data_IF_850865510220
#
_entry.id   IF_850865510220
#
_cell.length_a   1.000
_cell.length_b   1.000
_cell.length_c   1.000
_cell.angle_alpha   90.00
_cell.angle_beta   90.00
_cell.angle_gamma   90.00
#
_symmetry.space_group_name_H-M   'P 1'
#
loop_
_entity.id
_entity.type
_entity.pdbx_description
1 polymer ?
#
# COMPACT_ATOMS: atom_id res chain seq x y z
N UNK A 1 24.53 4.51 -75.42
CA UNK A 1 24.78 3.71 -73.67
C UNK A 1 24.09 4.54 -72.69
N UNK A 2 22.31 4.12 -72.60
CA UNK A 2 21.96 4.35 -71.64
C UNK A 2 22.19 4.28 -70.32
N UNK A 3 22.58 5.03 -69.53
CA UNK A 3 22.78 5.06 -67.75
C UNK A 3 21.46 4.40 -66.62
N UNK A 4 21.39 3.30 -66.56
CA UNK A 4 20.55 2.97 -65.98
C UNK A 4 20.48 2.88 -64.32
N UNK A 5 20.04 4.27 -63.67
CA UNK A 5 20.33 4.86 -62.21
C UNK A 5 19.35 3.86 -61.59
N UNK A 6 20.17 3.08 -60.35
CA UNK A 6 19.41 2.72 -59.18
C UNK A 6 19.34 3.12 -58.55
N UNK A 7 18.24 3.44 -57.82
CA UNK A 7 17.85 3.91 -56.91
C UNK A 7 17.69 3.17 -55.53
N UNK A 8 18.08 2.63 -54.66
CA UNK A 8 17.86 1.69 -53.60
C UNK A 8 17.09 2.70 -52.16
N UNK A 9 15.73 2.27 -52.30
CA UNK A 9 15.42 2.79 -51.06
C UNK A 9 15.34 2.18 -49.95
N UNK A 10 16.56 2.40 -49.16
CA UNK A 10 16.37 2.23 -47.86
C UNK A 10 15.45 1.94 -47.22
N UNK A 11 14.64 1.04 -47.11
CA UNK A 11 13.41 0.84 -45.89
C UNK A 11 14.11 0.63 -44.74
N UNK A 12 14.11 2.25 -43.64
CA UNK A 12 14.51 1.77 -42.39
C UNK A 12 13.38 1.43 -41.72
N UNK A 13 13.33 0.09 -41.21
CA UNK A 13 12.53 -0.41 -40.25
C UNK A 13 12.62 0.16 -38.95
N UNK A 14 12.03 1.10 -38.32
CA UNK A 14 11.74 1.33 -37.12
C UNK A 14 11.52 0.05 -36.21
N UNK A 15 12.17 -0.42 -35.16
CA UNK A 15 11.64 -1.04 -34.59
C UNK A 15 10.28 -0.21 -33.80
N UNK A 16 8.94 -0.80 -33.87
CA UNK A 16 7.80 -0.77 -33.17
C UNK A 16 8.23 -1.04 -31.92
N UNK A 17 8.44 -0.12 -31.59
CA UNK A 17 8.31 -0.42 -29.69
C UNK A 17 7.08 -1.14 -29.34
N UNK A 18 7.24 -2.26 -28.85
CA UNK A 18 6.06 -3.16 -28.83
C UNK A 18 5.14 -2.20 -27.43
N UNK A 19 4.00 -1.88 -27.53
CA UNK A 19 3.25 -1.46 -26.43
C UNK A 19 3.28 -2.24 -25.33
N UNK A 20 3.87 -1.65 -24.22
CA UNK A 20 3.42 -2.49 -22.89
C UNK A 20 2.38 -3.05 -22.19
N UNK A 21 2.28 -4.18 -21.74
CA UNK A 21 0.79 -4.59 -21.28
C UNK A 21 0.80 -5.33 -20.11
N UNK A 22 -0.18 -5.13 -19.55
CA UNK A 22 -0.49 -6.42 -18.47
C UNK A 22 -0.50 -7.69 -18.72
N UNK A 23 -0.49 -8.72 -17.10
CA UNK A 23 -0.55 -9.80 -17.81
C UNK A 23 -1.56 -10.09 -18.44
N UNK A 24 -2.74 -10.01 -18.58
CA UNK A 24 -3.96 -10.26 -18.98
C UNK A 24 -3.70 -9.88 -20.90
N UNK A 25 -2.99 -9.34 -20.91
CA UNK A 25 -2.87 -8.65 -22.23
C UNK A 25 -3.63 -7.33 -22.84
N UNK A 26 -4.07 -6.49 -21.50
CA UNK A 26 -4.38 -5.00 -21.57
C UNK A 26 -3.25 -4.21 -22.05
N UNK A 27 -3.31 -2.82 -23.01
CA UNK A 27 -2.30 -1.87 -23.01
C UNK A 27 -2.28 -1.28 -21.84
N UNK A 28 -0.71 -1.11 -21.04
CA UNK A 28 -0.12 -0.17 -20.11
C UNK A 28 -1.04 0.84 -20.51
N UNK A 29 -1.40 2.09 -20.23
CA UNK A 29 -1.50 3.29 -20.64
C UNK A 29 0.22 3.93 -20.07
N UNK A 30 -0.34 5.56 -20.67
CA UNK A 30 0.84 6.21 -20.88
C UNK A 30 1.01 6.61 -19.61
N UNK A 31 -0.28 6.96 -18.56
CA UNK A 31 -0.29 7.62 -17.25
C UNK A 31 0.63 6.44 -16.71
N UNK A 32 0.97 5.70 -16.62
CA UNK A 32 2.01 4.74 -16.09
C UNK A 32 3.09 5.08 -15.70
N UNK A 33 3.46 5.60 -17.07
CA UNK A 33 4.89 6.08 -17.56
C UNK A 33 5.34 7.42 -16.78
N UNK A 34 4.55 8.36 -16.74
CA UNK A 34 4.29 9.58 -15.71
C UNK A 34 4.50 9.72 -14.33
N UNK A 35 5.77 9.92 -14.08
CA UNK A 35 6.35 9.92 -12.61
C UNK A 35 6.92 11.11 -12.26
N UNK A 36 5.87 11.95 -12.73
CA UNK A 36 6.35 13.45 -12.65
C UNK A 36 5.35 13.82 -11.27
N UNK A 37 6.55 14.75 -10.25
CA UNK A 37 6.14 14.91 -8.92
C UNK A 37 5.07 16.30 -9.67
N UNK A 38 3.54 16.44 -8.89
CA UNK A 38 3.43 17.84 -9.29
C UNK A 38 3.67 19.02 -8.55
N UNK A 39 3.74 19.63 -9.33
CA UNK A 39 4.72 21.03 -8.94
C UNK A 39 3.39 22.02 -7.85
N UNK A 40 3.80 22.23 -6.94
CA UNK A 40 2.81 22.81 -5.75
C UNK A 40 2.85 24.31 -5.88
N UNK A 41 3.31 24.71 -6.78
CA UNK A 41 2.31 26.09 -7.32
C UNK A 41 1.80 26.38 -8.32
N UNK A 42 1.38 24.83 -8.84
CA UNK A 42 -0.08 25.08 -9.81
C UNK A 42 -1.16 24.86 -8.78
N UNK A 43 -0.76 24.39 -7.42
CA UNK A 43 -1.65 23.87 -6.88
C UNK A 43 -2.62 24.86 -5.66
N UNK A 44 -2.82 26.39 -6.37
CA UNK A 44 -2.92 27.28 -5.82
C UNK A 44 -2.41 28.13 -4.74
N UNK A 45 -3.07 29.12 -3.89
CA UNK A 45 -2.33 29.65 -2.91
C UNK A 45 -1.86 29.02 -1.53
N UNK A 46 -0.67 29.39 -1.03
CA UNK A 46 0.23 28.85 -0.10
C UNK A 46 -0.32 29.01 1.58
N UNK A 47 -0.44 27.88 2.07
CA UNK A 47 -1.08 28.28 3.65
C UNK A 47 -0.21 28.38 4.83
N UNK A 48 0.87 28.82 4.95
CA UNK A 48 1.88 28.66 5.61
C UNK A 48 1.40 28.58 7.24
N UNK A 49 1.80 27.26 8.09
CA UNK A 49 0.95 27.37 9.02
C UNK A 49 1.22 28.23 10.44
N UNK A 50 2.96 28.81 10.16
CA UNK A 50 2.76 30.10 11.17
C UNK A 50 2.54 30.96 10.87
N UNK A 51 1.56 31.41 9.80
CA UNK A 51 0.71 32.14 9.45
C UNK A 51 -0.92 32.26 10.43
N UNK A 52 -0.96 30.77 11.16
CA UNK A 52 -1.97 30.67 11.37
C UNK A 52 -1.48 30.39 13.07
N UNK A 53 -0.79 31.43 13.44
CA UNK A 53 -0.61 30.95 15.12
C UNK A 53 0.50 29.21 15.48
N UNK A 54 0.16 28.71 14.52
CA UNK A 54 0.87 27.19 14.90
C UNK A 54 2.72 27.41 15.17
N UNK A 55 3.03 27.16 16.54
CA UNK A 55 4.33 27.53 16.65
C UNK A 55 5.02 25.77 16.50
N UNK A 56 6.60 25.59 16.26
CA UNK A 56 7.23 24.82 16.11
C UNK A 56 7.46 24.44 17.60
N UNK A 57 6.89 23.18 17.92
CA UNK A 57 6.24 23.14 19.68
C UNK A 57 6.20 21.21 19.18
N UNK A 58 7.09 20.28 19.77
CA UNK A 58 6.60 19.32 19.56
C UNK A 58 5.86 17.85 20.95
N UNK A 59 5.46 19.10 21.85
CA UNK A 59 4.87 18.84 23.00
C UNK A 59 3.44 19.43 23.36
N UNK A 60 3.27 20.70 22.38
CA UNK A 60 1.98 21.92 21.99
C UNK A 60 0.75 20.71 21.23
N UNK A 61 -0.64 20.06 21.68
CA UNK A 61 -1.62 19.97 20.84
C UNK A 61 -1.58 21.09 19.90
N UNK A 62 -1.83 20.86 18.67
CA UNK A 62 -2.10 21.97 17.75
C UNK A 62 -3.29 21.52 16.85
N UNK A 63 -3.95 20.65 16.70
CA UNK A 63 -4.72 20.38 15.54
C UNK A 63 -5.74 21.27 15.05
N UNK A 64 -6.36 21.89 16.03
CA UNK A 64 -7.25 22.87 15.83
C UNK A 64 -6.78 23.67 14.77
N UNK A 65 -5.59 24.23 15.59
CA UNK A 65 -4.75 25.76 14.49
C UNK A 65 -4.81 24.92 13.24
N UNK A 66 -3.70 23.82 13.36
CA UNK A 66 -3.44 23.12 11.87
C UNK A 66 -5.10 23.15 11.05
N UNK A 67 -5.99 22.60 11.73
CA UNK A 67 -7.38 22.31 11.26
C UNK A 67 -7.64 23.58 10.40
N UNK A 68 -7.85 24.44 11.42
CA UNK A 68 -8.42 26.15 10.95
C UNK A 68 -7.31 26.36 9.51
N UNK A 69 -5.86 25.99 9.77
CA UNK A 69 -5.20 26.68 8.13
C UNK A 69 -5.89 25.43 6.74
N UNK A 70 -6.21 24.92 7.32
CA UNK A 70 -7.05 23.76 6.12
C UNK A 70 -8.45 23.71 5.78
N UNK A 71 -9.23 24.39 6.84
CA UNK A 71 -10.59 25.22 6.33
C UNK A 71 -10.51 26.68 6.20
N UNK A 72 -9.61 27.34 6.35
CA UNK A 72 -9.51 28.72 5.79
C UNK A 72 -8.99 28.63 4.18
N UNK A 73 -7.92 27.14 3.68
CA UNK A 73 -7.87 27.26 2.36
C UNK A 73 -8.77 26.56 1.76
N UNK A 74 -9.89 25.63 2.28
CA UNK A 74 -10.82 25.26 1.41
C UNK A 74 -12.08 26.38 1.33
N UNK A 75 -12.27 27.32 2.21
CA UNK A 75 -13.42 28.14 2.08
C UNK A 75 -12.55 29.37 1.04
N UNK A 76 -11.03 29.30 0.92
CA UNK A 76 -10.61 30.13 -0.46
C UNK A 76 -10.58 29.94 -1.76
N UNK A 77 -11.38 28.72 -1.89
CA UNK A 77 -11.42 28.19 -2.97
C UNK A 77 -10.07 26.61 -3.23
N UNK A 78 -9.54 26.56 -2.06
CA UNK A 78 -8.61 25.49 -1.80
C UNK A 78 -6.80 26.02 -2.15
N UNK A 79 -6.32 25.16 -2.17
CA UNK A 79 -4.49 25.86 -2.25
C UNK A 79 -3.50 24.48 -1.01
N UNK A 80 -2.37 25.24 -0.93
CA UNK A 80 -1.32 24.06 -0.51
C UNK A 80 -0.76 24.38 1.36
N UNK A 81 -1.59 23.67 1.96
CA UNK A 81 -1.49 23.74 3.41
C UNK A 81 0.13 23.53 3.62
N UNK A 82 1.45 24.43 3.90
CA UNK A 82 2.90 23.93 4.31
C UNK A 82 3.16 24.09 5.64
N UNK A 83 4.23 23.20 5.83
CA UNK A 83 4.21 22.90 6.84
C UNK A 83 5.92 22.71 7.03
N UNK A 84 6.22 24.49 7.64
CA UNK A 84 7.50 24.52 7.57
C UNK A 84 8.40 23.59 8.69
N UNK A 85 10.14 23.75 8.34
CA UNK A 85 11.00 23.70 9.39
C UNK A 85 10.42 23.51 10.30
N UNK A 86 10.50 22.55 11.30
CA UNK A 86 10.18 22.45 12.73
C UNK A 86 9.15 20.96 12.81
N UNK A 87 9.06 20.64 14.12
CA UNK A 87 8.05 19.55 14.34
C UNK A 87 6.77 20.03 15.40
N UNK A 88 5.70 19.55 14.58
CA UNK A 88 4.25 20.42 14.79
C UNK A 88 3.10 18.94 15.58
N UNK A 89 2.77 19.03 16.80
CA UNK A 89 2.10 18.05 17.26
C UNK A 89 0.76 17.96 17.05
N UNK A 90 -0.02 16.78 16.75
CA UNK A 90 -1.25 17.26 15.99
C UNK A 90 -2.07 16.06 16.39
N UNK A 91 -3.44 15.49 16.58
CA UNK A 91 -4.16 14.73 16.48
C UNK A 91 -4.72 14.72 14.70
N UNK A 92 -5.93 13.90 14.63
CA UNK A 92 -6.26 13.63 13.16
C UNK A 92 -6.71 14.88 12.17
N UNK A 93 -6.43 15.17 11.11
CA UNK A 93 -6.46 16.11 10.39
C UNK A 93 -7.48 15.96 9.43
N UNK A 94 -8.49 16.98 7.95
CA UNK A 94 -9.46 16.32 7.54
C UNK A 94 -9.25 17.14 6.32
N UNK A 95 -8.06 17.22 5.16
CA UNK A 95 -8.05 17.64 4.15
C UNK A 95 -9.52 17.66 3.39
N UNK A 96 -9.68 19.01 2.32
CA UNK A 96 -10.71 19.00 1.84
C UNK A 96 -10.71 19.26 0.49
N UNK A 97 -12.06 18.96 -0.20
CA UNK A 97 -11.89 19.36 -1.85
C UNK A 97 -10.93 20.45 -2.14
N UNK A 98 -9.43 20.35 -2.97
CA UNK A 98 -8.46 21.49 -3.25
C UNK A 98 -7.68 22.02 -2.40
N UNK A 99 -7.99 21.13 -1.20
CA UNK A 99 -6.64 21.28 -0.44
C UNK A 99 -5.66 20.46 -0.37
N UNK A 100 -4.51 20.76 -0.08
CA UNK A 100 -3.35 19.98 -0.44
C UNK A 100 -2.35 20.17 1.01
N UNK A 101 -1.19 19.33 0.97
CA UNK A 101 -0.66 18.94 2.01
C UNK A 101 1.13 19.00 1.45
N UNK A 102 2.10 19.98 2.21
CA UNK A 102 3.12 20.21 1.48
C UNK A 102 4.27 20.22 2.76
N UNK A 103 5.17 19.30 2.92
CA UNK A 103 6.00 19.37 4.31
C UNK A 103 7.24 19.63 3.56
N UNK A 104 7.75 21.55 3.93
CA UNK A 104 9.04 21.38 3.41
C UNK A 104 10.40 20.48 4.50
N UNK A 105 11.92 20.20 3.97
CA UNK A 105 12.85 19.70 4.07
C UNK A 105 13.35 20.14 5.89
N UNK A 106 12.97 19.34 6.70
CA UNK A 106 13.04 19.07 7.98
C UNK A 106 11.77 19.56 8.67
N UNK A 107 10.69 19.28 8.23
CA UNK A 107 9.33 19.83 8.73
C UNK A 107 8.52 18.23 9.28
N UNK A 108 8.70 18.12 10.57
CA UNK A 108 7.90 17.20 11.34
C UNK A 108 6.22 16.98 11.50
N UNK A 109 5.26 16.84 10.96
CA UNK A 109 4.02 16.63 11.64
C UNK A 109 4.05 15.24 12.39
N UNK A 110 3.65 15.43 13.92
CA UNK A 110 3.90 14.46 14.79
C UNK A 110 2.56 14.22 15.57
N UNK A 111 2.50 12.70 14.94
CA UNK A 111 0.79 12.25 15.75
C UNK A 111 0.97 12.38 17.47
N UNK A 112 -0.15 12.82 17.93
CA UNK A 112 -0.60 12.31 19.02
C UNK A 112 -0.55 10.85 19.23
N UNK A 113 0.12 10.14 20.55
CA UNK A 113 0.02 9.47 21.43
C UNK A 113 -0.89 9.36 21.77
N UNK A 114 -2.19 9.90 22.22
CA UNK A 114 -2.64 10.10 22.88
C UNK A 114 -4.29 9.87 22.13
N UNK A 115 -5.18 8.62 22.15
CA UNK A 115 -6.29 8.44 21.11
C UNK A 115 -7.43 8.88 21.48
N UNK A 116 -7.47 10.17 22.20
CA UNK A 116 -8.75 10.92 22.22
C UNK A 116 -8.86 11.98 21.33
N UNK A 117 -7.18 12.10 20.68
CA UNK A 117 -7.20 13.33 19.95
C UNK A 117 -7.38 12.81 18.46
N UNK A 118 -7.83 11.92 18.21
CA UNK A 118 -8.64 10.91 17.36
C UNK A 118 -10.32 10.71 17.24
N UNK A 119 -10.85 11.17 16.19
CA UNK A 119 -12.43 11.08 16.77
C UNK A 119 -12.51 9.58 15.59
N UNK A 120 -12.99 9.29 16.34
CA UNK A 120 -14.07 7.65 15.82
C UNK A 120 -15.17 8.08 14.26
N UNK A 121 -15.35 8.26 13.50
CA UNK A 121 -15.58 7.95 12.15
C UNK A 121 -16.37 6.85 11.91
N UNK A 122 -17.12 7.04 10.43
CA UNK A 122 -17.12 5.90 9.37
C UNK A 122 -16.11 5.72 8.54
N UNK A 123 -15.69 4.73 8.92
CA UNK A 123 -14.72 4.27 7.86
C UNK A 123 -14.57 2.79 7.34
N UNK A 124 -13.00 2.16 6.64
CA UNK A 124 -12.72 1.21 6.22
C UNK A 124 -11.37 0.81 7.38
N UNK A 125 -11.51 -0.39 7.74
CA UNK A 125 -10.86 -1.74 8.25
C UNK A 125 -10.86 -3.10 7.94
N UNK A 126 -9.37 -3.28 8.06
CA UNK A 126 -9.57 -5.19 7.64
C UNK A 126 -10.70 -5.53 6.82
N UNK A 127 -11.14 -4.84 5.74
CA UNK A 127 -12.06 -5.56 4.87
C UNK A 127 -13.52 -4.95 5.26
N UNK A 128 -13.43 -4.44 6.26
CA UNK A 128 -15.21 -4.17 6.80
C UNK A 128 -15.31 -2.27 6.87
N UNK A 129 -16.74 -2.04 6.73
CA UNK A 129 -17.34 -0.96 6.82
C UNK A 129 -17.73 -0.85 8.32
N UNK A 130 -16.64 0.27 9.50
CA UNK A 130 -17.44 -0.07 10.75
C UNK A 130 -17.00 1.45 11.01
N UNK A 131 -17.09 1.92 12.49
CA UNK A 131 -16.46 3.02 13.02
C UNK A 131 -15.59 2.55 13.77
N UNK A 132 -14.71 3.48 13.35
CA UNK A 132 -12.91 3.52 13.94
C UNK A 132 -12.49 4.71 13.79
N UNK A 133 -11.08 5.13 14.51
CA UNK A 133 -10.67 6.19 14.92
C UNK A 133 -9.93 6.42 13.22
N UNK A 134 -10.05 7.65 13.27
CA UNK A 134 -9.52 8.62 11.91
C UNK A 134 -7.83 8.34 12.39
N UNK A 135 -7.31 8.35 11.04
CA UNK A 135 -5.96 8.17 10.67
C UNK A 135 -5.56 10.32 10.69
N UNK A 136 -3.89 10.16 11.26
CA UNK A 136 -3.58 11.44 11.20
C UNK A 136 -3.58 12.29 10.06
N UNK A 137 -3.39 12.10 8.95
CA UNK A 137 -3.98 12.88 7.91
C UNK A 137 -4.86 11.99 6.52
N UNK A 138 -6.21 12.61 6.66
CA UNK A 138 -7.63 11.82 6.24
C UNK A 138 -7.81 12.98 5.16
N UNK A 139 -8.08 12.12 3.72
CA UNK A 139 -8.60 12.89 2.50
C UNK A 139 -9.96 11.87 2.10
N UNK A 140 -10.92 12.21 2.42
CA UNK A 140 -12.31 11.57 1.87
C UNK A 140 -12.59 12.50 1.01
N UNK A 141 -12.76 11.97 -0.17
CA UNK A 141 -13.85 12.54 -1.35
C UNK A 141 -13.15 13.98 -1.79
N UNK A 142 -11.33 14.02 -1.65
CA UNK A 142 -10.71 14.80 -2.39
C UNK A 142 -9.95 14.52 -3.60
N UNK A 143 -10.65 14.64 -4.38
CA UNK A 143 -9.82 14.42 -5.84
C UNK A 143 -8.74 15.44 -6.20
N UNK A 144 -7.88 15.00 -6.58
CA UNK A 144 -6.56 15.81 -6.72
C UNK A 144 -5.80 15.49 -5.65
N UNK A 145 -5.75 15.30 -4.56
CA UNK A 145 -5.09 15.64 -3.23
C UNK A 145 -4.03 14.81 -3.63
N UNK A 146 -3.00 16.10 -3.18
CA UNK A 146 -1.10 16.27 -3.43
C UNK A 146 -1.07 16.04 -1.61
N UNK A 147 0.06 14.83 -1.41
CA UNK A 147 1.15 15.42 -0.61
C UNK A 147 2.18 15.40 -0.56
N UNK A 148 2.88 15.84 -0.50
CA UNK A 148 4.56 16.18 -1.01
C UNK A 148 5.52 16.99 -0.09
N UNK A 149 6.82 16.75 -0.68
CA UNK A 149 7.96 17.71 0.17
C UNK A 149 9.08 16.46 0.47
N UNK A 150 9.97 16.88 1.10
CA UNK A 150 10.67 16.94 1.78
C UNK A 150 10.94 16.19 3.02
N UNK A 151 9.30 16.50 3.93
CA UNK A 151 9.67 16.65 5.29
C UNK A 151 8.75 15.15 5.84
N UNK A 152 8.61 15.30 7.51
CA UNK A 152 8.74 13.30 7.85
C UNK A 152 6.95 13.97 8.31
N UNK A 153 6.26 12.87 8.07
CA UNK A 153 4.87 12.22 9.09
C UNK A 153 5.10 11.25 9.73
N UNK A 154 5.36 11.51 11.04
CA UNK A 154 5.80 10.75 12.23
C UNK A 154 4.23 10.48 13.03
N UNK A 155 4.53 9.13 13.56
CA UNK A 155 3.03 7.92 13.91
C UNK A 155 2.96 8.84 15.33
N UNK A 156 4.29 8.25 16.07
CA UNK A 156 4.59 8.63 17.37
C UNK A 156 3.98 7.49 18.16
N UNK A 157 3.56 6.12 17.40
CA UNK A 157 3.69 5.07 18.09
C UNK A 157 3.91 4.04 18.61
N UNK A 158 4.88 4.67 19.29
CA UNK A 158 5.90 3.25 20.49
C UNK A 158 4.75 3.32 21.79
N UNK A 159 3.54 4.33 21.98
CA UNK A 159 2.91 4.07 23.09
C UNK A 159 1.96 3.66 22.92
N UNK A 160 1.05 3.04 21.50
CA UNK A 160 0.09 2.45 20.89
C UNK A 160 0.67 1.15 20.56
N UNK A 161 1.86 0.68 20.57
CA UNK A 161 2.43 -0.83 20.34
C UNK A 161 3.06 -1.18 21.42
N UNK A 162 3.78 -0.45 22.27
CA UNK A 162 3.58 -0.92 24.28
C UNK A 162 2.14 -1.35 24.16
N UNK A 163 1.06 -0.56 24.23
CA UNK A 163 -0.53 -0.76 24.87
C UNK A 163 -0.67 -2.54 24.28
N UNK A 164 -0.20 -2.41 22.89
CA UNK A 164 -0.86 -3.62 21.75
C UNK A 164 -0.22 -5.05 22.17
N UNK A 165 1.17 -4.97 22.89
CA UNK A 165 1.84 -6.16 23.46
C UNK A 165 1.57 -6.29 24.81
N UNK A 166 1.13 -5.33 25.33
CA UNK A 166 0.91 -5.53 26.59
C UNK A 166 -0.55 -6.01 26.28
N UNK A 167 -1.40 -5.82 25.90
CA UNK A 167 -2.98 -6.54 25.55
C UNK A 167 -2.95 -7.72 25.20
N UNK A 168 -2.11 -8.23 24.13
CA UNK A 168 -1.63 -9.41 23.81
C UNK A 168 -1.34 -10.62 24.68
N UNK A 169 -0.55 -9.87 25.66
CA UNK A 169 0.47 -10.22 26.97
C UNK A 169 -0.38 -11.24 27.79
N UNK A 170 -2.12 -10.54 28.07
CA UNK A 170 -2.81 -10.34 29.05
C UNK A 170 -3.83 -11.58 28.56
N UNK A 171 -4.93 -11.03 27.21
CA UNK A 171 -5.28 -12.13 26.25
C UNK A 171 -4.85 -11.99 25.22
N UNK A 172 -4.12 -13.24 24.93
CA UNK A 172 -3.70 -14.07 23.79
C UNK A 172 -4.34 -14.14 22.33
N UNK A 173 -5.91 -13.47 22.64
CA UNK A 173 -6.80 -14.10 21.70
C UNK A 173 -7.56 -12.92 21.10
N UNK A 174 -6.74 -11.46 21.73
CA UNK A 174 -7.37 -10.46 21.24
C UNK A 174 -7.32 -10.22 19.62
N UNK A 175 -7.78 -9.37 18.96
CA UNK A 175 -7.82 -8.75 17.23
C UNK A 175 -6.82 -7.79 17.43
N UNK A 176 -6.19 -7.71 16.16
CA UNK A 176 -5.39 -6.58 15.81
C UNK A 176 -6.55 -4.86 16.40
N UNK A 177 -7.42 -5.03 16.47
CA UNK A 177 -8.68 -4.12 16.54
C UNK A 177 -9.28 -3.75 17.76
N UNK A 178 -8.75 -5.02 18.72
CA UNK A 178 -9.03 -4.38 20.09
C UNK A 178 -8.35 -3.56 20.89
N UNK A 179 -6.98 -3.26 20.04
CA UNK A 179 -5.64 -2.25 20.70
C UNK A 179 -6.38 -0.63 19.96
N UNK A 180 -6.44 -0.11 20.43
CA UNK A 180 -7.01 1.62 19.77
C UNK A 180 -5.93 1.87 18.98
N UNK A 181 -5.66 2.45 18.03
CA UNK A 181 -4.51 2.75 17.02
C UNK A 181 -5.05 3.40 15.53
N UNK A 182 -4.71 4.87 15.39
CA UNK A 182 -4.96 5.32 14.56
C UNK A 182 -4.24 4.71 13.52
N UNK A 183 -4.38 5.07 12.23
CA UNK A 183 -3.64 5.29 10.52
C UNK A 183 -2.63 6.40 10.88
N UNK A 184 -1.67 6.23 9.96
CA UNK A 184 -1.34 7.05 9.51
C UNK A 184 -1.39 8.22 8.47
N UNK A 185 -1.84 7.67 7.38
CA UNK A 185 -2.52 8.45 6.32
C UNK A 185 -3.29 7.18 5.50
N UNK A 186 -4.84 8.45 5.48
CA UNK A 186 -6.22 7.35 4.86
C UNK A 186 -6.52 8.32 4.10
N UNK A 187 -6.62 7.73 2.48
CA UNK A 187 -7.06 8.26 1.80
C UNK A 187 -8.92 7.78 0.86
N UNK A 188 -9.38 8.41 0.77
CA UNK A 188 -10.34 7.30 0.42
C UNK A 188 -11.52 8.05 -0.98
N UNK A 189 -12.16 7.05 -1.25
CA UNK A 189 -13.08 8.08 -2.69
C UNK A 189 -12.83 9.59 -3.79
N UNK A 190 -11.65 9.11 -3.95
CA UNK A 190 -10.51 9.52 -3.92
C UNK A 190 -9.86 9.88 -5.78
N UNK A 191 -9.70 10.39 -6.89
CA UNK A 191 -9.24 10.25 -7.75
C UNK A 191 -8.00 11.00 -8.14
N UNK A 192 -6.97 10.73 -8.81
CA UNK A 192 -5.46 11.50 -9.26
C UNK A 192 -4.84 11.83 -8.37
N UNK A 193 -4.90 11.40 -7.53
CA UNK A 193 -4.07 11.22 -5.96
C UNK A 193 -2.57 11.08 -5.84
N UNK A 194 -1.67 12.00 -5.96
CA UNK A 194 -0.59 12.01 -5.78
C UNK A 194 0.14 11.76 -4.17
N UNK A 195 0.90 11.21 -3.68
CA UNK A 195 1.81 10.90 -2.22
C UNK A 195 3.57 11.18 -3.25
N UNK A 196 4.56 12.16 -2.83
CA UNK A 196 5.47 12.18 -3.25
C UNK A 196 6.50 12.63 -2.17
N UNK A 197 8.04 11.96 -2.24
CA UNK A 197 9.22 12.80 -1.26
C UNK A 197 9.21 12.40 0.28
N UNK A 198 7.88 12.35 0.56
CA UNK A 198 8.00 12.44 2.22
C UNK A 198 8.16 11.26 2.62
N UNK A 199 8.31 11.22 4.19
CA UNK A 199 8.89 10.17 4.79
C UNK A 199 7.25 9.88 6.01
N UNK A 200 7.29 8.44 5.81
CA UNK A 200 6.11 8.39 6.74
C UNK A 200 6.46 7.46 7.66
N UNK A 201 6.92 7.59 8.74
CA UNK A 201 7.38 6.80 10.03
C UNK A 201 6.76 6.38 11.39
N UNK A 202 7.03 5.38 11.95
CA UNK A 202 6.55 5.22 13.04
C UNK A 202 4.72 5.36 13.36
N UNK A 203 4.25 4.83 12.38
CA UNK A 203 2.81 4.78 12.45
C UNK A 203 2.70 3.88 13.35
N UNK A 204 1.06 4.27 13.94
CA UNK A 204 0.74 3.49 15.18
C UNK A 204 0.11 1.74 14.77
N UNK A 205 -0.25 1.79 13.78
CA UNK A 205 -1.71 0.94 13.06
C UNK A 205 -1.02 0.92 11.05
N UNK A 206 -1.52 0.74 10.62
CA UNK A 206 -1.14 0.75 8.78
C UNK A 206 -0.54 2.20 8.71
N UNK A 207 0.52 1.95 7.82
CA UNK A 207 0.89 3.66 7.53
C UNK A 207 0.05 4.15 6.24
N UNK A 208 0.02 3.73 5.07
CA UNK A 208 -0.41 4.29 4.01
C UNK A 208 -2.31 3.52 3.71
N UNK A 209 -3.26 4.07 3.69
CA UNK A 209 -4.48 3.40 3.73
C UNK A 209 -5.22 3.96 2.73
N UNK A 210 -5.39 3.33 1.10
CA UNK A 210 -6.03 3.66 0.16
C UNK A 210 -7.49 2.95 0.04
N UNK A 211 -8.76 3.50 -0.14
CA UNK A 211 -9.37 3.02 -0.18
C UNK A 211 -10.93 3.29 -1.06
N UNK A 212 -11.05 2.70 -2.47
CA UNK A 212 -12.06 3.12 -3.44
C UNK A 212 -11.23 4.35 -4.33
N UNK A 213 -9.84 4.36 -4.65
CA UNK A 213 -9.62 5.14 -5.11
C UNK A 213 -9.31 4.89 -6.54
N UNK A 214 -8.85 6.26 -7.33
CA UNK A 214 -8.33 5.71 -9.20
C UNK A 214 -7.17 6.71 -9.34
N UNK A 215 -6.36 6.26 -10.04
CA UNK A 215 -5.15 6.89 -10.77
C UNK A 215 -4.37 7.37 -9.44
N UNK A 216 -3.72 6.73 -8.72
CA UNK A 216 -2.72 7.20 -7.56
C UNK A 216 -1.62 6.82 -8.05
N UNK A 217 -0.57 8.03 -7.92
CA UNK A 217 0.90 7.68 -7.68
C UNK A 217 1.36 7.80 -6.09
N UNK A 218 2.35 6.96 -5.88
CA UNK A 218 3.40 7.16 -4.46
C UNK A 218 4.83 6.93 -5.04
N UNK A 219 5.28 8.28 -5.10
CA UNK A 219 6.49 7.94 -5.55
C UNK A 219 7.49 8.76 -4.84
N UNK A 220 8.62 8.02 -4.55
CA UNK A 220 9.74 8.50 -3.90
C UNK A 220 9.62 8.11 -2.33
N UNK A 221 8.64 7.68 -1.61
CA UNK A 221 8.53 7.90 -0.57
C UNK A 221 9.95 7.00 0.27
N UNK A 222 9.55 7.25 1.04
CA UNK A 222 10.71 6.37 2.76
C UNK A 222 9.49 5.73 3.66
N UNK A 223 9.53 4.68 3.81
CA UNK A 223 7.87 4.42 4.49
C UNK A 223 8.69 3.22 5.52
N UNK A 224 8.57 3.51 7.34
CA UNK A 224 9.45 2.91 7.94
C UNK A 224 8.45 2.71 8.98
N UNK A 225 9.07 1.56 9.99
CA UNK A 225 7.90 1.10 11.64
C UNK A 225 9.45 0.62 12.25
N UNK A 226 10.18 0.65 12.91
CA UNK A 226 10.93 -0.01 14.07
C UNK A 226 10.59 -1.16 14.44
N UNK A 227 11.57 -1.67 14.53
CA UNK A 227 11.77 -3.03 15.36
C UNK A 227 11.78 -2.78 16.99
N UNK A 228 12.98 -2.14 17.16
CA UNK A 228 13.02 -1.88 18.68
C UNK A 228 13.39 -0.49 18.57
N UNK A 229 13.13 0.35 20.25
CA UNK A 229 13.00 -0.96 21.47
C UNK A 229 12.09 -1.75 21.55
N UNK A 230 10.88 -1.65 21.07
CA UNK A 230 9.52 -1.78 20.32
C UNK A 230 8.81 -2.02 19.09
N UNK A 231 8.74 -3.62 19.02
CA UNK A 231 8.17 -4.18 17.32
C UNK A 231 7.08 -2.94 17.20
N UNK A 232 6.96 -2.75 16.34
CA UNK A 232 5.96 -2.06 15.84
C UNK A 232 4.84 -3.14 15.03
N UNK A 233 3.67 -3.47 15.55
CA UNK A 233 2.68 -4.53 15.27
C UNK A 233 1.76 -3.66 14.37
N UNK A 234 1.21 -4.44 12.88
CA UNK A 234 0.44 -4.42 11.64
C UNK A 234 0.40 -3.27 11.14
N UNK A 235 2.04 -2.89 10.73
CA UNK A 235 2.41 -1.66 10.65
C UNK A 235 2.55 -1.92 8.78
N UNK A 236 1.64 -2.31 7.89
CA UNK A 236 1.66 -2.30 6.55
C UNK A 236 2.35 -1.01 5.94
N UNK A 237 2.88 -1.05 5.12
CA UNK A 237 3.46 0.34 4.78
C UNK A 237 2.55 0.91 3.40
N UNK A 238 1.87 0.01 2.43
CA UNK A 238 1.10 0.85 2.02
C UNK A 238 -0.55 -0.87 1.63
N UNK A 239 -1.57 -0.35 2.17
CA UNK A 239 -2.53 -1.31 2.29
C UNK A 239 -3.52 -0.38 0.81
N UNK A 240 -3.93 -1.34 -0.17
CA UNK A 240 -4.53 -0.59 -1.28
C UNK A 240 -5.72 -1.55 -1.47
N UNK A 241 -7.07 -0.49 -1.19
CA UNK A 241 -7.87 -1.03 -0.55
C UNK A 241 -9.00 -1.03 -1.54
N UNK A 242 -10.02 -1.75 -2.90
CA UNK A 242 -10.45 -1.54 -3.49
C UNK A 242 -10.24 -0.56 -4.54
N UNK A 243 -9.43 -0.25 -5.13
CA UNK A 243 -8.51 0.68 -5.61
C UNK A 243 -7.84 0.67 -7.33
N UNK A 244 -7.81 1.16 -8.50
CA UNK A 244 -7.35 1.21 -9.55
C UNK A 244 -6.55 2.10 -10.13
N UNK A 245 -5.47 1.46 -11.30
CA UNK A 245 -4.78 2.43 -11.75
C UNK A 245 -4.18 3.02 -10.80
N UNK A 246 -2.71 2.44 -9.71
CA UNK A 246 -1.73 2.58 -8.88
C UNK A 246 -0.71 2.19 -9.50
N UNK A 247 0.29 3.47 -9.14
CA UNK A 247 2.00 3.09 -9.21
C UNK A 247 2.46 3.44 -8.64
N UNK A 248 3.38 2.79 -7.84
CA UNK A 248 3.99 2.79 -6.39
C UNK A 248 5.86 2.78 -7.50
N UNK A 249 6.57 3.70 -7.50
CA UNK A 249 7.68 3.63 -7.56
C UNK A 249 8.58 4.46 -7.35
N UNK A 250 9.85 4.51 -7.07
CA UNK A 250 11.33 4.60 -6.63
C UNK A 250 10.67 4.79 -4.87
N UNK A 251 10.24 3.51 -4.10
CA UNK A 251 9.89 3.52 -2.56
C UNK A 251 10.75 3.00 -2.15
N UNK A 252 10.89 3.44 -0.84
CA UNK A 252 12.00 2.82 0.08
C UNK A 252 10.67 2.31 0.86
N UNK A 253 11.08 1.08 2.08
CA UNK A 253 9.78 0.40 2.91
C UNK A 253 10.18 -1.05 3.15
N UNK A 254 10.40 -0.69 4.68
CA UNK A 254 10.90 -1.47 5.80
C UNK A 254 10.05 -1.57 7.23
N UNK A 255 8.80 -2.29 7.33
CA UNK A 255 7.89 -2.33 7.71
C UNK A 255 8.08 -3.35 8.77
N UNK A 256 6.74 -3.44 9.96
CA UNK A 256 7.18 -5.02 10.68
C UNK A 256 5.42 -5.34 9.95
N UNK A 257 4.92 -5.54 9.03
CA UNK A 257 3.95 -5.91 8.23
C UNK A 257 4.02 -6.39 6.71
N UNK A 258 2.92 -6.02 6.24
CA UNK A 258 3.01 -6.32 5.15
C UNK A 258 3.81 -5.05 4.30
N UNK A 259 4.68 -5.34 2.71
CA UNK A 259 4.94 -3.51 2.16
C UNK A 259 3.95 -3.45 1.73
N UNK A 260 3.69 -3.90 0.30
CA UNK A 260 2.62 -3.73 -0.05
C UNK A 260 1.36 -4.98 0.02
N UNK A 261 -0.11 -4.60 0.61
CA UNK A 261 -0.84 -5.70 1.01
C UNK A 261 -2.71 -5.05 -0.34
N UNK A 262 -2.87 -5.89 -1.06
CA UNK A 262 -3.94 -5.78 -1.46
C UNK A 262 -5.17 -6.22 -0.79
N UNK A 263 -6.14 -5.35 -0.46
CA UNK A 263 -7.21 -5.56 0.24
C UNK A 263 -8.98 -5.63 -0.31
N UNK A 264 -9.37 -5.35 -0.07
CA UNK A 264 -11.28 -5.52 -0.72
C UNK A 264 -12.12 -6.22 -0.14
N UNK A 265 -12.18 -7.10 0.95
CA UNK A 265 -13.25 -7.64 1.11
C UNK A 265 -13.06 -8.67 2.16
N UNK A 266 -13.67 -8.73 3.48
CA UNK A 266 -13.58 -10.15 4.40
C UNK A 266 -15.26 -10.87 4.91
N UNK A 267 -14.47 -12.19 4.90
CA UNK A 267 -15.81 -12.64 5.24
C UNK A 267 -16.60 -13.47 4.36
N UNK A 268 -17.83 -14.70 5.04
CA UNK A 268 -18.77 -14.68 3.77
C UNK A 268 -19.48 -14.21 3.06
N UNK A 269 -19.95 -13.22 3.34
CA UNK A 269 -21.04 -12.10 2.15
C UNK A 269 -19.83 -11.33 1.68
N UNK A 270 -18.72 -11.53 1.94
CA UNK A 270 -17.58 -10.22 1.04
C UNK A 270 -17.95 -10.01 -0.47
N UNK A 271 -18.42 -10.74 -0.79
CA UNK A 271 -18.67 -10.97 -2.59
C UNK A 271 -20.53 -10.20 -2.57
N UNK A 272 -20.61 -9.57 -1.75
CA UNK A 272 -22.23 -9.42 -1.94
C UNK A 272 -22.60 -7.72 -1.05
N UNK A 273 -21.34 -7.76 -0.61
CA UNK A 273 -21.55 -6.05 0.28
C UNK A 273 -20.95 -4.96 -0.73
N UNK A 274 -21.76 -4.23 -1.07
CA UNK A 274 -21.01 -3.43 -2.10
C UNK A 274 -20.18 -1.63 -1.79
N UNK A 275 -19.35 -2.30 -0.52
CA UNK A 275 -18.23 -1.53 -0.34
C UNK A 275 -17.44 -1.96 -0.41
N UNK A 276 -17.54 -3.91 -1.01
CA UNK A 276 -16.29 -4.47 -1.26
C UNK A 276 -15.84 -4.37 -2.54
N UNK A 277 -15.06 -4.89 -3.39
CA UNK A 277 -14.30 -5.20 -4.69
C UNK A 277 -13.03 -5.38 -4.63
N UNK A 278 -12.67 -5.14 -6.29
CA UNK A 278 -11.58 -5.38 -6.40
C UNK A 278 -10.70 -4.34 -6.66
N UNK A 279 -9.49 -5.10 -6.86
CA UNK A 279 -8.07 -3.75 -7.06
C UNK A 279 -7.63 -4.55 -8.31
N UNK A 280 -7.65 -3.59 -9.24
CA UNK A 280 -6.67 -3.86 -10.64
C UNK A 280 -5.74 -2.53 -11.32
N UNK A 281 -5.38 -3.59 -12.40
CA UNK A 281 -3.86 -2.19 -12.66
C UNK A 281 -3.11 -1.63 -11.64
N UNK A 282 -2.34 -2.33 -11.12
CA UNK A 282 -0.94 -2.18 -10.28
C UNK A 282 0.37 -2.07 -11.25
N UNK A 283 0.94 -1.47 -10.52
CA UNK A 283 2.45 -1.19 -11.13
C UNK A 283 3.37 -1.04 -10.13
N UNK A 284 4.32 -1.68 -9.43
CA UNK A 284 5.18 -1.58 -8.24
C UNK A 284 6.30 -1.45 -8.72
N UNK A 285 7.28 -0.68 -9.12
CA UNK A 285 8.16 -0.76 -9.59
C UNK A 285 9.62 0.13 -8.68
N UNK A 286 10.67 -0.32 -8.90
CA UNK A 286 11.97 0.43 -8.39
C UNK A 286 11.93 0.86 -7.27
N UNK A 287 11.45 -0.41 -6.37
CA UNK A 287 11.67 0.08 -5.33
C UNK A 287 12.51 -0.83 -4.01
N UNK A 288 13.16 -0.32 -3.01
CA UNK A 288 13.87 -0.94 -2.13
C UNK A 288 13.33 -1.51 -1.01
N UNK A 289 13.37 -2.91 -0.89
CA UNK A 289 12.13 -3.07 0.59
C UNK A 289 13.75 -3.96 1.54
N UNK A 290 13.74 -3.52 2.84
CA UNK A 290 14.03 -3.64 3.70
C UNK A 290 13.37 -4.94 4.60
N UNK A 291 13.29 -5.18 5.77
CA UNK A 291 12.49 -5.87 6.41
C UNK A 291 10.71 -5.79 5.93
N UNK A 292 9.74 -6.97 5.45
CA UNK A 292 8.75 -6.62 5.91
C UNK A 292 7.90 -8.12 5.92
N UNK A 293 6.61 -8.31 6.06
CA UNK A 293 6.02 -9.73 6.24
C UNK A 293 5.73 -10.41 4.84
N UNK A 294 5.37 -9.67 4.17
CA UNK A 294 5.20 -9.80 2.56
C UNK A 294 5.73 -8.81 1.99
N UNK A 295 6.45 -9.05 0.71
CA UNK A 295 6.83 -8.28 -0.35
C UNK A 295 5.50 -7.65 -1.53
N UNK A 296 4.85 -8.38 -1.35
CA UNK A 296 3.74 -8.36 -2.48
C UNK A 296 2.32 -9.60 -1.63
N UNK A 297 1.57 -9.03 -0.98
CA UNK A 297 0.46 -9.82 -0.56
C UNK A 297 -0.95 -9.49 -0.75
N UNK A 298 -1.62 -10.91 -1.32
CA UNK A 298 -2.98 -10.40 -1.70
C UNK A 298 -3.78 -11.34 -0.75
N UNK A 299 -4.53 -10.35 0.12
CA UNK A 299 -5.47 -9.85 1.50
C UNK A 299 -4.75 -10.35 2.52
N UNK A 300 -5.17 -10.68 3.63
CA UNK A 300 -6.15 -11.92 4.22
C UNK A 300 -7.73 -11.31 3.47
N UNK A 301 -7.60 -9.65 3.74
CA UNK A 301 -9.26 -9.20 3.37
C UNK A 301 -9.22 -8.48 2.16
N UNK A 302 -9.38 -9.56 1.32
CA UNK A 302 -9.45 -9.16 0.15
C UNK A 302 -10.13 -10.23 -0.81
N UNK A 303 -10.60 -9.76 -1.88
CA UNK A 303 -11.32 -10.95 -2.59
C UNK A 303 -11.03 -10.78 -4.60
N UNK A 304 -11.02 -9.64 -4.52
CA UNK A 304 -10.46 -9.72 -6.13
C UNK A 304 -8.90 -8.98 -6.42
N UNK A 305 -8.11 -9.45 -6.99
CA UNK A 305 -6.34 -8.75 -7.38
C UNK A 305 -6.72 -9.13 -8.59
N UNK A 306 -6.55 -8.54 -9.84
CA UNK A 306 -6.20 -8.13 -11.22
C UNK A 306 -5.17 -7.48 -11.93
N UNK A 307 -4.05 -8.06 -12.52
CA UNK A 307 -3.27 -7.03 -13.83
C UNK A 307 -2.26 -6.07 -12.44
N UNK A 308 -1.64 -7.43 -11.69
CA UNK A 308 -0.81 -6.62 -10.76
C UNK A 308 1.07 -7.00 -11.44
N UNK A 309 1.69 -5.88 -11.64
CA UNK A 309 2.85 -6.07 -11.96
C UNK A 309 4.32 -5.71 -10.42
N UNK A 310 5.00 -6.55 -10.26
CA UNK A 310 5.91 -6.04 -9.25
C UNK A 310 7.23 -6.41 -10.05
N UNK A 311 7.99 -5.45 -10.28
CA UNK A 311 9.09 -5.37 -10.79
C UNK A 311 10.32 -4.47 -10.33
N UNK A 312 11.38 -5.08 -10.60
CA UNK A 312 12.51 -3.89 -10.58
C UNK A 312 12.55 -3.63 -9.36
N UNK A 313 12.67 -4.91 -8.12
CA UNK A 313 12.67 -4.80 -6.94
C UNK A 313 13.93 -5.10 -5.91
N UNK A 314 14.85 -4.80 -5.09
CA UNK A 314 15.65 -5.29 -4.30
C UNK A 314 14.55 -5.12 -2.87
N UNK A 315 14.85 -6.68 -2.38
CA UNK A 315 14.43 -6.98 -1.19
C UNK A 315 15.52 -7.06 -0.24
N UNK A 316 15.45 -6.82 0.82
CA UNK A 316 16.39 -7.16 1.81
C UNK A 316 15.84 -7.64 3.11
N UNK A 317 15.84 -9.08 3.26
CA UNK A 317 15.05 -9.60 4.64
C UNK A 317 13.98 -9.82 5.00
N UNK A 318 13.26 -10.54 3.95
CA UNK A 318 11.70 -10.22 3.82
C UNK A 318 11.01 -11.67 4.52
N UNK A 319 9.74 -11.50 5.46
CA UNK A 319 9.52 -13.24 5.25
C UNK A 319 8.96 -13.50 4.14
N UNK A 320 8.32 -13.48 3.42
CA UNK A 320 7.85 -13.64 1.91
C UNK A 320 7.70 -12.39 1.08
N UNK A 321 8.47 -13.15 -0.43
CA UNK A 321 8.63 -12.31 -1.54
C UNK A 321 6.78 -12.71 -2.24
N UNK A 322 6.03 -13.50 -2.52
CA UNK A 322 4.63 -13.37 -2.39
C UNK A 322 3.96 -14.05 -2.02
N UNK A 323 3.01 -13.36 -1.35
CA UNK A 323 2.11 -14.15 -0.29
C UNK A 323 0.62 -13.93 -0.77
N UNK A 324 0.05 -14.95 -1.30
CA UNK A 324 -1.33 -15.45 -1.23
C UNK A 324 -2.07 -16.26 -0.46
N UNK A 325 -3.21 -15.03 0.51
CA UNK A 325 -3.83 -15.68 2.12
C UNK A 325 -4.77 -15.83 1.49
N UNK A 326 -5.14 -17.20 1.22
CA UNK A 326 -6.42 -17.83 0.69
C UNK A 326 -7.36 -18.07 1.68
N UNK A 327 -8.46 -17.28 2.18
CA UNK A 327 -9.33 -17.79 3.29
C UNK A 327 -10.68 -18.61 2.92
N UNK A 328 -10.69 -19.44 3.93
CA UNK A 328 -11.77 -20.33 3.71
C UNK A 328 -13.60 -19.83 3.69
N UNK A 329 -13.06 -18.14 4.75
CA UNK A 329 -14.25 -18.07 4.76
C UNK A 329 -14.85 -17.00 3.69
N UNK A 330 -13.70 -16.30 3.06
CA UNK A 330 -14.26 -15.61 1.92
C UNK A 330 -13.76 -15.76 0.42
N UNK A 331 -14.81 -15.70 -0.35
CA UNK A 331 -14.28 -15.79 -1.65
C UNK A 331 -13.69 -14.58 -2.18
N UNK A 332 -12.55 -15.59 -2.67
CA UNK A 332 -11.30 -14.98 -3.52
C UNK A 332 -10.85 -15.24 -4.61
N UNK A 333 -10.19 -14.47 -5.82
CA UNK A 333 -9.99 -14.13 -7.02
C UNK A 333 -8.35 -13.31 -7.12
N UNK A 334 -7.60 -14.01 -7.28
CA UNK A 334 -5.92 -13.34 -7.85
C UNK A 334 -5.59 -13.95 -8.84
N UNK A 335 -5.99 -13.43 -9.48
CA UNK A 335 -5.76 -13.46 -11.21
C UNK A 335 -4.69 -12.40 -11.74
N UNK A 336 -3.62 -12.51 -12.71
CA UNK A 336 -3.00 -11.59 -13.65
C UNK A 336 -1.74 -11.28 -12.96
N UNK A 337 -1.08 -12.09 -12.44
CA UNK A 337 0.03 -11.15 -11.26
C UNK A 337 1.69 -11.49 -12.01
N UNK A 338 2.17 -10.46 -12.20
CA UNK A 338 3.44 -10.31 -13.05
C UNK A 338 4.45 -9.85 -11.97
N UNK A 339 5.74 -10.97 -11.31
CA UNK A 339 6.40 -10.62 -10.33
C UNK A 339 7.67 -10.86 -10.98
N UNK A 340 8.28 -9.76 -11.56
CA UNK A 340 9.65 -9.83 -12.35
C UNK A 340 10.91 -9.12 -11.86
N UNK A 341 12.18 -9.35 -12.30
CA UNK A 341 13.40 -9.03 -12.32
C UNK A 341 13.58 -8.52 -10.54
N UNK A 342 13.44 -9.50 -9.65
CA UNK A 342 13.77 -9.41 -8.62
C UNK A 342 14.85 -9.97 -8.04
N UNK A 343 15.28 -8.92 -7.15
CA UNK A 343 16.74 -9.36 -6.13
C UNK A 343 16.95 -9.85 -4.64
N UNK A 344 17.40 -10.38 -4.50
CA UNK A 344 17.37 -10.46 -2.78
C UNK A 344 17.37 -11.32 -1.81
N UNK A 345 16.35 -10.88 -1.07
CA UNK A 345 16.49 -12.99 -0.02
C UNK A 345 15.09 -12.26 1.03
N UNK A 346 14.71 -13.55 1.08
CA UNK A 346 13.18 -13.65 1.93
C UNK A 346 13.28 -14.97 2.77
N UNK A 347 12.11 -15.44 3.68
CA UNK A 347 12.45 -16.85 4.07
C UNK A 347 11.44 -17.78 3.24
N UNK A 348 10.21 -17.19 2.55
CA UNK A 348 9.69 -18.02 1.73
C UNK A 348 9.55 -17.40 -0.01
N UNK A 349 9.87 -18.01 -0.83
CA UNK A 349 9.91 -17.29 -2.01
C UNK A 349 8.21 -17.06 -2.22
N UNK A 350 7.55 -18.46 -2.41
CA UNK A 350 6.34 -18.13 -2.51
C UNK A 350 5.51 -18.63 -1.47
N UNK A 351 3.99 -18.84 -0.76
CA UNK A 351 3.59 -18.42 0.22
C UNK A 351 2.10 -19.03 0.07
N UNK A 352 1.60 -19.77 -0.06
CA UNK A 352 0.02 -19.94 -0.44
C UNK A 352 -0.56 -20.92 1.05
N UNK A 353 -1.17 -20.63 1.45
CA UNK A 353 -2.09 -21.35 2.71
C UNK A 353 -2.94 -21.28 3.04
N UNK A 354 -3.76 -21.73 3.43
CA UNK A 354 -5.34 -21.47 4.50
C UNK A 354 -4.82 -20.60 5.10
N UNK A 355 -5.62 -19.06 4.97
CA UNK A 355 -5.47 -18.40 6.15
C UNK A 355 -6.75 -18.27 7.29
N UNK A 356 -6.64 -18.89 8.22
CA UNK A 356 -7.61 -19.42 9.29
C UNK A 356 -7.93 -18.16 10.45
N UNK A 357 -6.90 -17.20 10.53
CA UNK A 357 -7.24 -16.14 11.36
C UNK A 357 -8.39 -15.46 11.61
N UNK A 358 -9.03 -15.33 12.83
CA UNK A 358 -10.41 -14.72 12.83
C UNK A 358 -11.33 -15.24 11.82
N UNK A 359 -11.53 -16.22 11.52
CA UNK A 359 -12.51 -17.35 10.69
C UNK A 359 -13.59 -17.19 11.33
N UNK A 360 -14.69 -17.43 10.06
CA UNK A 360 -16.05 -17.18 10.68
C UNK A 360 -16.81 -17.27 9.00
N UNK A 361 -17.73 -18.54 9.06
CA UNK A 361 -18.54 -18.62 8.38
C UNK A 361 -19.87 -17.89 8.26
N UNK A 362 -20.15 -17.71 9.30
CA UNK A 362 -21.43 -16.74 9.35
C UNK A 362 -23.02 -17.86 8.71
N UNK A 363 -22.64 -19.05 9.19
CA UNK A 363 -23.85 -20.03 8.31
C UNK A 363 -23.68 -20.18 7.40
N UNK A 364 -22.73 -19.34 6.39
CA UNK A 364 -22.86 -19.53 4.86
C UNK A 364 -22.53 -20.70 4.15
N UNK A 365 -23.21 -21.38 3.79
CA UNK A 365 -22.89 -22.67 3.17
C UNK A 365 -22.10 -22.64 1.70
N UNK A 366 -22.57 -21.93 0.89
CA UNK A 366 -22.54 -22.12 -0.69
C UNK A 366 -21.13 -20.67 -0.94
N UNK A 367 -20.10 -20.53 -0.27
CA UNK A 367 -19.02 -19.65 -0.65
C UNK A 367 -18.29 -20.35 -1.77
N UNK A 368 -18.41 -19.30 -2.65
CA UNK A 368 -17.55 -19.63 -4.07
C UNK A 368 -16.17 -20.44 -3.98
N UNK A 369 -15.43 -21.41 -4.70
CA UNK A 369 -14.10 -22.00 -4.54
C UNK A 369 -13.56 -20.34 -5.10
N UNK A 370 -12.05 -20.37 -4.12
CA UNK A 370 -11.61 -19.03 -4.24
C UNK A 370 -10.33 -19.24 -5.64
N UNK A 371 -9.82 -19.02 -6.14
CA UNK A 371 -8.68 -19.26 -7.13
C UNK A 371 -7.70 -18.22 -6.95
N UNK A 372 -5.97 -18.84 -7.98
CA UNK A 372 -5.11 -17.67 -8.14
C UNK A 372 -5.19 -18.77 -9.45
N UNK A 373 -4.89 -17.66 -10.14
CA UNK A 373 -4.83 -17.84 -11.60
C UNK A 373 -4.00 -17.01 -12.60
N UNK A 374 -3.16 -17.41 -13.64
CA UNK A 374 -2.12 -16.24 -14.44
C UNK A 374 -1.04 -16.01 -13.29
N UNK A 375 -0.45 -16.59 -13.04
CA UNK A 375 0.73 -15.83 -11.93
C UNK A 375 1.97 -16.40 -12.75
N UNK A 376 3.15 -15.49 -12.72
CA UNK A 376 4.24 -15.20 -13.69
C UNK A 376 4.97 -14.85 -12.54
N UNK A 377 6.18 -15.27 -12.42
CA UNK A 377 7.41 -15.42 -12.04
C UNK A 377 8.42 -15.64 -12.29
N UNK A 378 8.65 -14.45 -13.07
CA UNK A 378 10.29 -14.56 -13.92
C UNK A 378 11.67 -13.54 -13.64
N UNK A 379 12.97 -13.74 -14.08
CA UNK A 379 14.08 -13.26 -13.79
C UNK A 379 14.63 -12.84 -12.83
N UNK A 380 14.03 -13.80 -11.85
CA UNK A 380 14.48 -13.45 -10.09
C UNK A 380 16.06 -14.10 -9.68
N UNK A 381 16.78 -13.60 -9.32
CA UNK A 381 17.66 -13.85 -8.43
C UNK A 381 17.72 -13.63 -6.63
N UNK A 382 17.43 -14.84 -6.52
CA UNK A 382 16.99 -14.74 -4.85
C UNK A 382 17.35 -15.43 -3.84
N UNK A 383 17.87 -15.53 -2.94
CA UNK A 383 18.14 -16.73 -1.94
C UNK A 383 16.49 -16.75 -0.63
N UNK A 384 16.27 -17.80 0.07
CA UNK A 384 15.23 -18.08 0.33
C UNK A 384 15.56 -19.79 1.13
N UNK A 385 14.72 -19.77 2.49
CA UNK A 385 15.17 -20.79 3.34
C UNK A 385 14.25 -21.90 2.74
N UNK A 386 12.45 -21.37 1.91
CA UNK A 386 11.41 -22.14 0.95
C UNK A 386 11.17 -21.51 0.06
N UNK A 387 11.57 -22.74 -0.95
CA UNK A 387 11.05 -21.94 -2.37
C UNK A 387 9.63 -21.96 -2.68
N UNK A 388 9.29 -23.68 -2.51
CA UNK A 388 7.48 -23.47 -2.24
C UNK A 388 7.13 -23.40 -1.04
N UNK A 389 6.51 -22.75 -0.19
CA UNK A 389 5.75 -23.25 0.85
C UNK A 389 4.08 -22.98 0.24
N UNK A 390 3.30 -24.52 -0.44
CA UNK A 390 2.44 -24.43 -0.87
C UNK A 390 1.52 -25.33 -0.17
N UNK A 391 0.58 -25.15 0.30
CA UNK A 391 -0.96 -26.35 1.32
C UNK A 391 -1.69 -25.90 -0.20
N UNK A 392 -1.94 -27.74 -0.32
CA UNK A 392 -3.32 -28.25 -1.07
C UNK A 392 -4.49 -28.33 0.10
N UNK A 393 -5.32 -28.09 -0.62
CA UNK A 393 -6.67 -27.46 -0.15
C UNK A 393 -8.19 -27.19 -1.14
N UNK A 394 -8.99 -27.77 -0.28
CA UNK A 394 -10.49 -28.09 -1.68
C UNK A 394 -11.20 -26.86 -1.57
N UNK A 395 -10.77 -25.67 -1.18
CA UNK A 395 -11.27 -24.44 -0.90
C UNK A 395 -11.09 -23.48 -1.58
N UNK A 396 -9.47 -23.80 -2.55
CA UNK A 396 -9.17 -22.62 -3.46
C UNK A 396 -8.41 -23.50 -4.77
N UNK A 397 -8.41 -23.10 -5.62
CA UNK A 397 -7.82 -23.75 -6.84
C UNK A 397 -6.57 -22.42 -7.27
N UNK A 398 -5.48 -23.51 -7.78
CA UNK A 398 -3.89 -23.22 -8.19
C UNK A 398 -4.22 -23.49 -9.23
N UNK A 399 -4.06 -22.41 -10.56
CA UNK A 399 -4.12 -23.07 -12.12
C UNK A 399 -3.36 -21.30 -13.19
N UNK A 400 -2.15 -22.01 -13.83
CA UNK A 400 -1.65 -21.46 -14.87
C UNK A 400 0.14 -20.78 -14.15
N UNK A 401 0.35 -21.43 -13.35
CA UNK A 401 1.63 -20.31 -12.34
C UNK A 401 2.68 -20.85 -13.53
N UNK A 402 3.38 -19.82 -13.32
CA UNK A 402 4.06 -19.81 -14.78
C UNK A 402 5.74 -19.39 -14.26
N UNK A 403 7.09 -20.22 -14.29
CA UNK A 403 8.52 -19.63 -13.70
C UNK A 403 9.23 -20.29 -14.28
N UNK A 404 10.49 -19.19 -14.70
CA UNK A 404 11.08 -18.78 -15.96
C UNK A 404 12.54 -18.08 -15.70
N UNK A 405 13.23 -18.15 -15.89
CA UNK A 405 14.26 -17.70 -15.71
C UNK A 405 14.87 -17.14 -14.20
N UNK A 406 15.13 -18.57 -13.39
CA UNK A 406 15.11 -18.44 -12.06
C UNK A 406 16.10 -18.81 -11.73
N UNK A 407 16.66 -17.89 -10.61
CA UNK A 407 18.42 -18.56 -9.77
C UNK A 407 17.48 -18.14 -8.25
N UNK A 408 17.50 -19.10 -7.79
CA UNK A 408 16.83 -19.55 -6.68
C UNK A 408 18.30 -20.55 -5.75
N UNK A 409 18.44 -19.43 -4.47
CA UNK A 409 19.79 -20.35 -3.40
C UNK A 409 18.33 -21.03 -2.23
N UNK A 410 18.26 -21.94 -2.02
CA UNK A 410 17.29 -22.06 -1.03
C UNK A 410 17.40 -23.33 -0.40
N UNK A 411 17.42 -22.81 0.96
CA UNK A 411 17.64 -24.48 2.35
C UNK A 411 17.07 -25.34 1.67
N UNK A 412 15.64 -25.10 1.21
CA UNK A 412 14.79 -26.45 1.11
C UNK A 412 13.62 -26.20 -0.14
N UNK A 413 13.83 -27.12 -0.96
CA UNK A 413 12.71 -26.89 -2.05
C UNK A 413 11.57 -27.08 -1.97
N UNK A 414 11.21 -28.04 -1.31
CA UNK A 414 9.42 -27.86 -1.37
C UNK A 414 8.90 -28.11 -0.26
N UNK A 415 8.24 -27.55 0.45
CA UNK A 415 7.27 -28.22 1.93
C UNK A 415 5.65 -28.02 1.39
N UNK A 416 5.67 -29.34 0.65
CA UNK A 416 3.91 -29.55 -0.02
C UNK A 416 3.79 -30.65 1.54
N UNK A 417 2.80 -29.76 2.43
CA UNK A 417 2.13 -30.81 3.78
C UNK A 417 0.71 -31.56 2.67
N UNK A 418 0.83 -32.52 3.13
CA UNK A 418 -0.20 -33.03 2.89
C UNK A 418 -1.51 -32.90 3.96
N UNK A 419 -2.79 -33.11 3.22
CA UNK A 419 -3.74 -32.48 4.50
C UNK A 419 -3.79 -33.51 5.39
N UNK A 420 -3.68 -33.78 6.83
CA UNK A 420 -3.77 -34.27 7.84
C UNK A 420 -5.49 -34.27 8.33
#
# INVERSE_FOLDING_TARGET
MKLITFVCAAFLCLPSLAQEKFPDGTPVSDWFKDSKIVDINTLGKKYILTDYGVINDSTLLQTEKIQSAIDAAAQNGGGVIVIPKGTYLSGALFFKPKTHLHLEEGAVLKGSDDISNFPIIDTRMEGQSLKYFAALVNADKVDGFTLSGKGTIDGNGLRYWKSFWLRRKVNPQCTNMDELRPRLVHISHSNNVQLSGVRLINSPFWTTHLYKCNHIKLLNLYIFSPEKPVKAPSTDAIDIDVCSNVLVKNCYMSVNDDAIALKGGKGPWADQDPNNGGNSNIIIEDCTYGFCHGALTCGSESIHNRNIILRRIHITNANRLLWLKMRPDTPQQYEYILVEDITGDADHFLYIKPWTQFFDLKDRKDIPVSYSNHVTMRNIDFKCDNFFSVEKSDQYQLTNFTFENLNIKALSLIHISEPT
#
